data_IF_464459844611
#
_entry.id   IF_464459844611
#
_cell.length_a   1.000
_cell.length_b   1.000
_cell.length_c   1.000
_cell.angle_alpha   90.00
_cell.angle_beta   90.00
_cell.angle_gamma   90.00
#
_symmetry.space_group_name_H-M   'P 1'
#
loop_
_entity.id
_entity.type
_entity.pdbx_description
1 polymer ?
#
# COMPACT_ATOMS: atom_id res chain seq x y z
N UNK A 1 -12.30 12.58 -7.94
CA UNK A 1 -12.17 12.14 -6.90
C UNK A 1 -12.09 13.44 -5.89
N UNK A 2 -12.98 13.64 -4.88
CA UNK A 2 -12.12 14.81 -3.71
C UNK A 2 -11.33 14.24 -3.21
N UNK A 3 -10.03 15.03 -3.04
CA UNK A 3 -8.52 14.69 -2.46
C UNK A 3 -9.44 14.67 -0.87
N UNK A 4 -8.82 13.88 0.06
CA UNK A 4 -8.80 13.48 1.68
C UNK A 4 -7.36 14.29 2.36
N UNK A 5 -6.48 13.43 1.56
CA UNK A 5 -5.25 13.95 2.20
C UNK A 5 -4.08 13.67 0.93
N UNK A 6 -2.69 14.51 1.08
CA UNK A 6 -2.07 14.35 0.11
C UNK A 6 -0.62 13.34 0.92
N UNK A 7 -0.01 12.74 -0.02
CA UNK A 7 1.66 12.13 0.71
C UNK A 7 2.05 12.84 0.99
N UNK A 8 2.78 12.89 2.18
CA UNK A 8 3.84 13.94 2.99
C UNK A 8 2.95 15.00 4.16
N UNK A 9 1.61 14.68 3.87
CA UNK A 9 0.76 15.61 5.00
C UNK A 9 0.28 15.61 6.02
N UNK A 10 0.65 16.33 7.43
CA UNK A 10 0.97 16.06 8.71
C UNK A 10 -0.14 15.34 9.29
N UNK A 11 -0.66 13.86 9.99
CA UNK A 11 -1.11 13.10 10.39
C UNK A 11 -1.42 13.20 11.79
N UNK A 12 -2.54 14.42 11.93
CA UNK A 12 -2.98 15.09 13.46
C UNK A 12 -4.64 14.77 13.18
N UNK A 13 -5.14 13.88 12.64
CA UNK A 13 -6.01 13.32 12.73
C UNK A 13 -6.50 11.66 12.77
N UNK A 14 -7.48 11.13 13.16
CA UNK A 14 -8.08 9.70 12.72
C UNK A 14 -9.41 9.98 11.53
N UNK A 15 -9.11 9.49 10.14
CA UNK A 15 -10.05 9.63 9.39
C UNK A 15 -10.13 7.85 9.42
N UNK A 16 -11.81 8.14 9.17
CA UNK A 16 -12.20 6.91 9.40
C UNK A 16 -13.45 7.10 7.95
N UNK A 17 -13.16 6.07 7.30
CA UNK A 17 -14.35 6.48 5.57
C UNK A 17 -15.12 4.93 6.03
N UNK A 18 -16.35 5.33 6.28
CA UNK A 18 -17.16 5.35 6.68
C UNK A 18 -18.23 4.71 5.15
N UNK A 19 -18.19 4.85 3.94
CA UNK A 19 -19.20 4.57 2.72
C UNK A 19 -18.45 4.82 1.91
N UNK A 20 -18.55 4.70 0.94
CA UNK A 20 -17.66 4.78 -0.52
C UNK A 20 -16.36 4.24 -0.92
N UNK A 21 -16.00 4.36 -2.20
CA UNK A 21 -14.70 3.39 -2.26
C UNK A 21 -13.14 4.66 -2.78
N UNK A 22 -12.64 4.11 -1.60
CA UNK A 22 -11.06 5.15 -1.68
C UNK A 22 -9.83 4.84 -2.75
N UNK A 23 -9.27 5.84 -3.23
CA UNK A 23 -8.16 5.38 -4.19
C UNK A 23 -7.13 5.99 -3.27
N UNK A 24 -6.23 4.65 -2.68
CA UNK A 24 -4.59 5.84 -2.48
C UNK A 24 -3.65 5.57 -3.39
N UNK A 25 -2.58 6.17 -3.56
CA UNK A 25 -1.77 6.59 -4.33
C UNK A 25 -0.34 6.45 -3.76
N UNK A 26 0.80 6.09 -3.93
CA UNK A 26 2.22 6.11 -3.09
C UNK A 26 3.10 6.56 -4.23
N UNK A 27 3.69 7.45 -4.42
CA UNK A 27 4.66 8.06 -4.95
C UNK A 27 5.88 7.18 -4.13
N UNK A 28 6.83 6.78 -5.02
CA UNK A 28 8.11 6.44 -4.25
C UNK A 28 9.17 6.27 -5.14
N UNK A 29 11.19 6.26 -4.74
CA UNK A 29 11.83 7.03 -5.41
C UNK A 29 11.86 8.21 -6.37
N UNK A 30 11.89 9.36 -6.12
CA UNK A 30 11.58 10.88 -6.54
C UNK A 30 10.38 10.27 -7.86
N UNK A 31 9.28 9.52 -7.88
CA UNK A 31 8.11 9.64 -8.75
C UNK A 31 8.28 8.56 -9.44
N UNK A 32 9.42 7.31 -9.66
CA UNK A 32 9.61 6.45 -10.54
C UNK A 32 8.55 5.25 -10.55
N UNK A 33 8.20 5.15 -9.39
CA UNK A 33 7.37 3.93 -9.45
C UNK A 33 5.72 4.68 -8.74
N UNK A 34 4.74 4.25 -9.30
CA UNK A 34 3.56 5.14 -8.49
C UNK A 34 3.03 3.82 -8.60
N UNK A 35 2.01 3.45 -7.18
CA UNK A 35 1.28 2.64 -6.81
C UNK A 35 -0.30 3.45 -6.44
N UNK A 36 -1.51 2.63 -7.34
CA UNK A 36 -2.28 3.28 -6.78
C UNK A 36 -3.01 1.82 -6.94
N UNK A 37 -3.68 1.94 -5.74
CA UNK A 37 -4.84 0.85 -4.98
C UNK A 37 -6.37 1.82 -4.58
N UNK A 38 -7.24 0.63 -4.41
CA UNK A 38 -8.74 0.83 -4.04
C UNK A 38 -8.93 0.21 -2.85
N UNK A 39 -9.64 0.90 -1.87
CA UNK A 39 -9.98 0.66 -0.63
C UNK A 39 -11.70 0.00 -0.72
N UNK A 40 -12.01 -0.87 0.12
CA UNK A 40 -13.43 -1.61 0.14
C UNK A 40 -13.59 -0.33 1.77
N UNK A 41 -14.68 0.15 2.08
CA UNK A 41 -15.24 0.46 3.23
C UNK A 41 -15.72 -0.21 4.27
N UNK A 42 -15.72 -0.28 5.27
CA UNK A 42 -15.34 1.04 6.36
C UNK A 42 -13.68 0.36 6.11
N UNK A 43 -13.08 1.78 6.02
CA UNK A 43 -11.70 1.89 6.39
C UNK A 43 -10.99 2.93 7.11
N UNK A 44 -9.74 3.00 8.05
CA UNK A 44 -9.18 3.65 8.12
C UNK A 44 -7.75 4.10 7.85
N UNK A 45 -7.58 5.35 7.56
CA UNK A 45 -6.01 5.85 6.78
C UNK A 45 -5.48 6.18 7.65
N UNK A 46 -4.56 4.65 7.74
CA UNK A 46 -3.01 5.11 8.29
C UNK A 46 -2.87 5.23 9.67
N UNK A 47 -3.59 4.62 10.66
CA UNK A 47 -3.90 4.89 11.80
C UNK A 47 -2.59 5.05 12.59
N UNK A 48 -1.53 4.09 12.32
CA UNK A 48 -0.30 4.04 12.94
C UNK A 48 0.33 5.40 12.96
N UNK A 49 0.30 6.43 12.10
CA UNK A 49 1.00 7.73 11.21
C UNK A 49 0.66 8.25 12.58
N UNK A 50 -0.58 8.24 13.01
CA UNK A 50 -1.29 9.29 14.34
C UNK A 50 -0.31 9.38 15.46
N UNK A 51 0.85 7.69 15.48
CA UNK A 51 1.58 8.02 16.47
C UNK A 51 2.88 7.68 15.85
N UNK A 52 4.13 8.03 17.04
CA UNK A 52 5.48 7.63 16.07
C UNK A 52 6.18 8.53 15.80
N UNK A 53 7.53 8.63 15.91
CA UNK A 53 8.49 9.61 14.87
C UNK A 53 8.27 10.57 13.98
N UNK A 54 7.62 9.69 12.87
CA UNK A 54 7.54 10.96 11.51
C UNK A 54 5.69 10.39 11.61
N UNK A 55 5.09 11.35 11.32
CA UNK A 55 3.40 11.72 11.66
C UNK A 55 3.13 12.05 10.27
N UNK A 56 3.46 11.75 9.15
CA UNK A 56 3.33 12.34 8.14
C UNK A 56 1.86 10.56 7.24
N UNK A 57 1.10 10.94 6.07
CA UNK A 57 0.41 10.00 5.46
C UNK A 57 1.80 9.69 4.69
N UNK A 58 1.47 8.06 4.58
CA UNK A 58 2.93 7.66 3.89
C UNK A 58 2.25 7.73 2.07
N UNK A 59 1.10 7.79 2.20
CA UNK A 59 -0.03 7.70 1.02
C UNK A 59 -0.91 9.45 0.76
N UNK A 60 -1.00 9.72 -0.70
CA UNK A 60 -2.13 10.52 -0.83
C UNK A 60 -3.34 9.54 -0.90
N UNK A 61 -4.35 10.05 -0.20
CA UNK A 61 -5.72 9.60 -0.25
C UNK A 61 -7.15 10.37 -1.22
N UNK A 62 -7.37 9.69 -2.43
CA UNK A 62 -8.89 10.25 -2.61
C UNK A 62 -10.24 9.51 -2.57
N UNK A 63 -11.64 10.17 -2.52
CA UNK A 63 -12.57 9.31 -2.95
C UNK A 63 -12.72 8.98 -4.25
N UNK A 64 -13.26 8.13 -4.61
CA UNK A 64 -13.42 7.52 -5.94
C UNK A 64 -14.78 7.30 -6.22
N UNK A 65 -15.77 7.52 -4.86
CA UNK A 65 -17.30 7.34 -5.39
C UNK A 65 -17.52 8.31 -4.47
N UNK A 66 -18.79 8.97 -4.06
CA UNK A 66 -19.77 9.38 -3.41
C UNK A 66 -19.75 8.47 -2.12
N UNK A 67 -19.29 9.32 -0.46
CA UNK A 67 -18.89 8.59 0.72
C UNK A 67 -18.85 9.48 1.84
N UNK A 68 -18.94 8.94 2.88
CA UNK A 68 -18.75 9.75 4.35
C UNK A 68 -17.68 9.21 4.69
N UNK A 69 -17.13 10.57 5.32
CA UNK A 69 -16.03 10.31 5.81
C UNK A 69 -16.13 10.79 7.74
N UNK A 70 -15.39 10.52 8.80
CA UNK A 70 -15.05 10.90 10.08
C UNK A 70 -14.09 10.99 10.37
N UNK A 71 -13.78 12.63 10.73
CA UNK A 71 -12.50 12.75 11.29
C UNK A 71 -12.20 13.15 12.56
N UNK A 72 -11.61 12.63 13.78
CA UNK A 72 -11.31 12.79 15.02
C UNK A 72 -9.80 13.28 14.99
N UNK A 73 -9.78 14.24 15.43
CA UNK A 73 -8.55 14.63 16.13
C UNK A 73 -7.81 14.27 16.64
N UNK A 74 -6.49 14.38 16.98
CA UNK A 74 -5.34 13.40 17.55
C UNK A 74 -5.64 13.71 19.51
N UNK A 75 -6.26 14.48 19.99
CA UNK A 75 -6.43 14.50 21.43
C UNK A 75 -7.62 13.86 21.55
N UNK A 76 -8.60 13.91 21.03
CA UNK A 76 -9.70 13.43 20.53
C UNK A 76 -9.95 11.86 20.99
N UNK A 77 -8.74 11.65 19.96
CA UNK A 77 -8.19 10.04 19.97
C UNK A 77 -7.89 9.91 21.07
N UNK A 78 -6.79 10.08 22.18
CA UNK A 78 -6.47 10.37 23.06
C UNK A 78 -7.61 9.79 24.06
N UNK A 79 -8.52 10.74 24.65
CA UNK A 79 -9.17 10.70 25.41
C UNK A 79 -10.31 9.23 25.48
N UNK A 80 -10.58 8.81 23.99
CA UNK A 80 -11.20 7.77 23.74
C UNK A 80 -10.32 7.00 23.93
N UNK A 81 -9.18 6.44 24.35
CA UNK A 81 -8.36 5.75 24.05
C UNK A 81 -8.33 5.34 25.62
N UNK A 82 -7.84 6.67 26.08
CA UNK A 82 -8.10 6.49 27.86
C UNK A 82 -9.26 5.99 28.58
N UNK A 83 -10.51 6.55 27.63
CA UNK A 83 -12.14 6.38 28.57
C UNK A 83 -12.23 5.12 27.96
N UNK A 84 -11.56 4.39 26.60
CA UNK A 84 -12.46 2.76 26.04
C UNK A 84 -11.57 2.24 25.89
N UNK A 85 -10.80 1.11 26.58
CA UNK A 85 -10.42 -0.15 26.74
C UNK A 85 -9.93 -0.58 24.91
N UNK A 86 -11.46 -0.91 24.25
CA UNK A 86 -11.32 -1.50 23.06
C UNK A 86 -11.07 -0.70 22.34
N UNK A 87 -11.10 0.73 22.25
CA UNK A 87 -10.81 1.89 21.10
C UNK A 87 -9.27 1.50 21.20
N UNK A 88 -8.50 1.41 22.50
CA UNK A 88 -6.90 1.34 22.75
C UNK A 88 -6.71 0.40 22.39
N UNK A 89 -6.85 -1.06 22.43
CA UNK A 89 -6.94 -2.39 21.76
C UNK A 89 -6.66 -2.31 20.37
N UNK A 90 -8.04 -2.12 19.92
CA UNK A 90 -8.14 -2.06 18.17
C UNK A 90 -6.97 -1.15 17.39
N UNK A 91 -6.48 0.42 17.97
CA UNK A 91 -5.35 0.57 17.49
C UNK A 91 -4.13 0.18 17.89
N UNK A 92 -3.55 -0.89 18.94
CA UNK A 92 -2.59 -1.54 19.23
C UNK A 92 -2.48 -2.79 18.02
N UNK A 93 -3.88 -3.65 17.88
CA UNK A 93 -3.96 -4.75 17.03
C UNK A 93 -3.96 -4.30 15.87
N UNK A 94 -4.30 -2.60 15.00
CA UNK A 94 -3.77 -2.70 13.78
C UNK A 94 -2.42 -2.08 13.43
N UNK A 95 -1.55 -1.65 14.53
CA UNK A 95 -0.47 -1.60 14.55
C UNK A 95 0.73 -2.53 14.79
N UNK A 96 0.32 -3.84 15.62
CA UNK A 96 0.90 -4.54 15.92
C UNK A 96 0.52 -6.00 14.48
N UNK A 97 -0.27 -5.40 14.22
CA UNK A 97 -0.48 -6.10 12.42
C UNK A 97 0.17 -6.10 11.26
N UNK A 98 0.30 -4.83 11.09
CA UNK A 98 1.01 -4.40 10.15
C UNK A 98 2.60 -4.21 10.64
N UNK A 99 3.41 -4.07 11.85
CA UNK A 99 4.35 -4.56 12.06
C UNK A 99 4.87 -6.17 11.79
N UNK A 100 4.13 -6.91 12.53
CA UNK A 100 3.88 -8.37 11.88
C UNK A 100 4.01 -8.58 10.59
N UNK A 101 3.17 -7.90 9.44
CA UNK A 101 3.16 -8.08 8.43
C UNK A 101 4.16 -8.18 7.36
N UNK A 102 5.30 -6.46 7.75
CA UNK A 102 6.41 -6.00 7.41
C UNK A 102 6.81 -6.61 7.97
N UNK A 103 7.69 -7.49 9.35
CA UNK A 103 8.20 -8.42 9.70
C UNK A 103 8.78 -9.92 8.73
N UNK A 104 7.16 -10.77 8.56
CA UNK A 104 7.66 -11.15 7.69
C UNK A 104 7.41 -11.50 6.06
N UNK A 105 7.64 -10.11 5.75
CA UNK A 105 7.34 -9.82 4.44
C UNK A 105 8.46 -9.80 3.99
N UNK A 106 9.74 -9.48 5.34
CA UNK A 106 11.26 -9.40 5.00
C UNK A 106 11.75 -10.02 6.04
N UNK A 107 11.05 -12.04 5.63
CA UNK A 107 11.86 -12.73 6.84
C UNK A 107 12.56 -13.72 5.29
N UNK A 108 12.36 -13.48 4.11
CA UNK A 108 13.00 -14.70 3.03
C UNK A 108 13.63 -13.92 2.14
N UNK A 109 14.58 -14.06 2.97
CA UNK A 109 16.21 -13.40 2.26
C UNK A 109 17.35 -14.35 1.68
N UNK A 110 16.72 -15.53 1.32
CA UNK A 110 17.39 -16.85 0.58
C UNK A 110 17.37 -17.15 -0.70
N UNK A 111 18.27 -16.84 -1.98
CA UNK A 111 17.69 -16.54 -3.30
C UNK A 111 16.38 -16.66 -3.71
N UNK A 112 16.18 -15.32 -4.73
CA UNK A 112 14.96 -14.83 -4.94
C UNK A 112 14.92 -15.15 -6.40
N UNK A 113 14.11 -15.67 -6.90
CA UNK A 113 13.29 -15.84 -8.13
C UNK A 113 13.47 -13.95 -8.75
N UNK A 114 13.83 -13.89 -9.95
CA UNK A 114 13.10 -12.04 -10.29
C UNK A 114 11.46 -12.05 -10.16
N UNK A 115 10.64 -12.89 -9.50
CA UNK A 115 8.87 -13.03 -9.51
C UNK A 115 8.99 -12.67 -8.34
N UNK A 116 10.17 -12.91 -7.23
CA UNK A 116 9.97 -12.75 -6.12
C UNK A 116 10.71 -11.19 -5.65
N UNK A 117 11.76 -11.29 -6.45
CA UNK A 117 11.70 -9.83 -6.14
C UNK A 117 10.89 -8.91 -6.63
N UNK A 118 10.02 -9.07 -7.31
CA UNK A 118 9.46 -7.80 -7.95
C UNK A 118 7.82 -8.07 -6.95
N UNK A 119 7.44 -9.31 -6.61
CA UNK A 119 6.73 -9.39 -5.60
C UNK A 119 7.00 -8.34 -4.13
N UNK A 120 8.17 -8.83 -3.68
CA UNK A 120 8.31 -7.88 -2.82
C UNK A 120 8.55 -6.43 -3.11
N UNK A 121 9.06 -5.67 -4.16
CA UNK A 121 8.63 -4.06 -4.29
C UNK A 121 7.38 -3.77 -4.76
N UNK A 122 6.07 -4.87 -5.00
CA UNK A 122 4.59 -4.54 -4.90
C UNK A 122 4.54 -4.73 -3.28
N UNK A 123 4.65 -5.55 -2.83
CA UNK A 123 4.11 -5.53 -1.01
C UNK A 123 4.32 -4.12 -0.01
N UNK A 124 6.27 -4.29 -0.55
CA UNK A 124 6.31 -2.80 0.18
C UNK A 124 5.99 -1.49 -0.26
N UNK A 125 5.32 -1.59 -1.32
CA UNK A 125 4.64 0.03 -1.74
C UNK A 125 3.25 -0.25 -1.39
N UNK A 126 2.81 -1.90 -1.38
CA UNK A 126 1.43 -2.01 -1.22
C UNK A 126 0.72 -1.66 0.50
N UNK A 127 -0.54 -0.97 0.50
CA UNK A 127 -1.19 -1.04 1.61
C UNK A 127 -2.18 -2.18 2.41
N UNK A 128 -2.57 -2.80 1.31
CA UNK A 128 -3.44 -4.07 1.25
C UNK A 128 -3.68 -5.18 0.37
N UNK A 129 -3.56 -6.40 0.70
CA UNK A 129 -2.97 -7.60 0.02
C UNK A 129 -4.05 -7.99 -1.09
N UNK A 130 -5.51 -7.30 -1.11
CA UNK A 130 -6.87 -7.88 -1.55
C UNK A 130 -7.07 -7.07 -2.29
N UNK A 131 -6.64 -5.69 -2.56
CA UNK A 131 -7.21 -5.11 -4.23
C UNK A 131 -6.55 -4.96 -5.46
N UNK A 132 -6.95 -5.09 -6.57
CA UNK A 132 -6.02 -4.54 -7.62
C UNK A 132 -5.11 -3.36 -7.21
N UNK A 133 -3.56 -3.77 -7.90
CA UNK A 133 -2.15 -3.22 -7.70
C UNK A 133 -2.22 -2.55 -9.11
N UNK A 134 -1.93 -0.89 -9.32
CA UNK A 134 -2.29 -0.37 -10.73
C UNK A 134 -0.79 0.27 -10.74
N UNK A 135 0.45 -0.37 -11.11
CA UNK A 135 2.07 -0.15 -11.03
C UNK A 135 2.14 0.69 -11.89
N UNK A 136 2.43 2.20 -11.87
CA UNK A 136 3.20 2.96 -13.20
C UNK A 136 4.75 2.95 -12.56
N UNK A 137 5.61 2.27 -13.34
CA UNK A 137 6.87 2.49 -13.56
C UNK A 137 7.68 2.23 -14.97
N UNK A 138 8.46 3.07 -15.25
CA UNK A 138 9.65 2.23 -16.34
C UNK A 138 10.23 0.89 -16.32
N UNK A 139 10.42 0.25 -16.98
CA UNK A 139 10.93 -1.36 -17.03
C UNK A 139 12.36 -1.05 -16.91
N UNK A 140 12.85 0.35 -17.30
CA UNK A 140 14.36 0.28 -16.54
C UNK A 140 14.35 0.35 -14.81
N UNK A 141 13.89 1.31 -14.49
CA UNK A 141 13.72 1.68 -13.10
C UNK A 141 13.20 0.49 -12.41
N UNK A 142 12.25 -0.44 -12.33
CA UNK A 142 12.20 -1.79 -11.96
C UNK A 142 13.30 -2.15 -12.16
N UNK A 143 13.89 -2.24 -12.99
CA UNK A 143 15.39 -3.16 -13.34
C UNK A 143 16.08 -2.77 -12.58
N UNK A 144 16.64 -1.74 -12.25
CA UNK A 144 17.66 -0.91 -11.45
C UNK A 144 17.56 -1.31 -9.40
N UNK A 145 16.41 -1.33 -9.77
CA UNK A 145 15.29 -1.00 -7.92
C UNK A 145 15.73 -3.10 -7.58
N UNK A 146 15.73 -4.00 -8.65
CA UNK A 146 15.42 -5.35 -8.22
C UNK A 146 17.08 -5.92 -8.27
N UNK A 147 18.27 -4.75 -8.80
CA UNK A 147 19.18 -5.29 -8.96
C UNK A 147 19.30 -6.64 -10.25
N UNK A 148 18.92 -6.25 -11.35
CA UNK A 148 18.18 -7.27 -12.48
C UNK A 148 18.47 -6.42 -13.59
N UNK A 149 18.69 -6.96 -15.02
CA UNK A 149 18.76 -6.66 -16.04
C UNK A 149 17.10 -6.31 -16.70
N UNK A 150 17.52 -5.08 -17.98
CA UNK A 150 15.72 -5.31 -18.50
C UNK A 150 15.13 -5.79 -18.95
N UNK A 151 16.26 -6.95 -19.71
CA UNK A 151 16.03 -8.00 -20.60
C UNK A 151 15.28 -8.96 -19.97
N UNK A 152 15.98 -9.47 -18.96
CA UNK A 152 15.03 -10.22 -17.54
C UNK A 152 13.78 -10.22 -17.04
N UNK A 153 13.88 -8.56 -16.58
CA UNK A 153 12.74 -8.65 -16.15
C UNK A 153 11.40 -8.40 -16.99
N UNK A 154 11.50 -8.01 -17.96
CA UNK A 154 10.56 -7.81 -19.39
C UNK A 154 10.31 -9.88 -19.53
N UNK A 155 11.24 -10.45 -19.61
CA UNK A 155 11.32 -11.82 -19.96
C UNK A 155 10.15 -12.45 -18.94
N UNK A 156 10.30 -12.52 -17.45
CA UNK A 156 9.88 -12.24 -16.35
C UNK A 156 8.09 -11.95 -16.35
N UNK A 157 8.07 -10.79 -16.98
CA UNK A 157 7.03 -9.97 -16.45
C UNK A 157 6.15 -10.24 -17.87
N UNK A 158 6.44 -11.09 -18.95
CA UNK A 158 5.71 -11.67 -19.81
C UNK A 158 5.19 -13.10 -19.59
N UNK A 159 5.92 -13.76 -18.71
CA UNK A 159 5.67 -14.97 -18.19
C UNK A 159 4.45 -14.81 -17.12
N UNK A 160 4.58 -13.70 -16.68
CA UNK A 160 3.60 -13.49 -15.72
C UNK A 160 1.98 -12.98 -16.67
N UNK A 161 2.22 -12.45 -17.72
CA UNK A 161 1.14 -12.21 -18.47
C UNK A 161 0.74 -13.42 -19.61
N UNK A 162 1.34 -14.37 -19.51
CA UNK A 162 0.93 -15.58 -20.19
C UNK A 162 0.30 -16.12 -19.23
N UNK A 163 0.65 -16.06 -18.10
CA UNK A 163 -0.30 -17.36 -16.73
C UNK A 163 -1.34 -16.36 -16.23
N UNK A 164 -1.18 -15.38 -16.57
CA UNK A 164 -2.52 -14.33 -16.45
C UNK A 164 -2.87 -14.04 -15.20
N UNK A 165 -1.39 -13.57 -14.13
CA UNK A 165 -0.87 -13.05 -13.27
C UNK A 165 -0.68 -11.60 -13.14
N UNK A 166 -0.09 -11.28 -14.24
CA UNK A 166 0.00 -9.46 -14.37
C UNK A 166 -0.78 -8.92 -15.57
N UNK A 167 -1.31 -8.16 -15.94
CA UNK A 167 -1.51 -7.64 -17.13
C UNK A 167 -0.59 -6.08 -17.46
N UNK A 168 0.10 -6.31 -18.58
CA UNK A 168 1.40 -5.26 -18.69
C UNK A 168 0.59 -4.55 -20.04
N UNK A 169 1.15 -3.21 -19.82
CA UNK A 169 0.58 -1.72 -20.50
C UNK A 169 1.84 -1.19 -20.68
N UNK A 170 2.05 -0.28 -21.76
CA UNK A 170 3.27 0.65 -21.69
C UNK A 170 3.40 1.44 -20.54
N UNK A 171 4.68 1.73 -19.63
CA UNK A 171 4.56 1.85 -18.44
C UNK A 171 3.67 1.76 -17.13
N UNK A 172 2.64 0.70 -17.43
CA UNK A 172 1.59 0.06 -16.45
C UNK A 172 1.97 -1.16 -16.15
N UNK A 173 2.24 -2.01 -14.59
CA UNK A 173 1.94 -3.13 -14.62
C UNK A 173 0.52 -3.47 -13.45
N UNK A 174 -0.53 -4.38 -13.76
CA UNK A 174 -1.62 -4.05 -12.92
C UNK A 174 -1.32 -6.25 -12.74
N UNK A 175 -1.52 -6.20 -11.66
CA UNK A 175 -1.64 -7.22 -10.66
C UNK A 175 -2.79 -7.21 -10.07
N UNK A 176 -4.08 -8.48 -10.22
CA UNK A 176 -5.01 -8.27 -9.99
C UNK A 176 -4.78 -9.28 -7.98
N UNK A 177 -4.54 -9.85 -8.02
CA UNK A 177 -4.09 -10.33 -6.26
C UNK A 177 -2.43 -10.81 -6.24
N UNK A 178 -1.77 -9.82 -5.31
CA UNK A 178 -0.60 -9.85 -4.77
C UNK A 178 -0.44 -11.62 -4.42
N UNK A 179 -1.17 -12.28 -3.99
CA UNK A 179 -0.85 -13.10 -3.66
C UNK A 179 -0.63 -14.67 -4.68
N UNK A 180 -0.86 -14.29 -6.28
CA UNK A 180 -0.87 -15.41 -7.52
C UNK A 180 1.36 -15.07 -7.74
N UNK A 181 1.60 -13.94 -7.46
CA UNK A 181 3.08 -13.51 -7.31
C UNK A 181 3.64 -14.85 -6.56
N UNK A 182 3.24 -15.19 -5.86
CA UNK A 182 4.03 -15.96 -4.55
C UNK A 182 4.12 -17.52 -5.58
N UNK A 183 5.44 -18.05 -6.07
CA UNK A 183 5.88 -18.89 -6.73
C UNK A 183 5.21 -20.11 -5.11
N UNK A 184 4.76 -21.54 -6.02
CA UNK A 184 3.99 -22.50 -5.06
C UNK A 184 5.34 -23.05 -4.99
#
# INVERSE_FOLDING_TARGET
GTRIVSQGDKCNSLIYIISGIVCSTLSAHDNKIVLTETHDTPFVLEPYNLYGMNQNYECSYSMHTNGSTLVIKKNIVNLLMMKYQIIRTNMLNITCSRLQRVVNENRDFITQSIREKIFRVVCALSSTKKSPKHIKVKMEDLADMIGETRLNVSKELNSMKNEGIAKIKRGEIIIDNINDLKCK
#
